data_IF_033860536788
#
_entry.id   IF_033860536788
#
_cell.length_a   1.000
_cell.length_b   1.000
_cell.length_c   1.000
_cell.angle_alpha   90.00
_cell.angle_beta   90.00
_cell.angle_gamma   90.00
#
_symmetry.space_group_name_H-M   'P 1'
#
loop_
_entity.id
_entity.type
_entity.pdbx_description
1 polymer ?
#
# COMPACT_ATOMS: atom_id res chain seq x y z
N UNK A 1 3.34 12.16 1.86
CA UNK A 1 3.64 12.72 2.95
C UNK A 1 3.88 10.88 3.92
N UNK A 2 4.53 11.29 4.31
CA UNK A 2 4.77 9.72 5.28
C UNK A 2 4.33 9.65 5.77
N UNK A 3 3.50 8.54 6.51
CA UNK A 3 2.52 7.80 7.32
C UNK A 3 3.76 8.47 8.84
N UNK A 4 2.68 9.34 9.86
CA UNK A 4 2.90 9.41 11.13
C UNK A 4 2.85 8.18 12.34
N UNK A 5 2.89 7.16 12.05
CA UNK A 5 2.42 5.80 12.71
C UNK A 5 3.76 5.35 13.22
N UNK A 6 3.82 5.75 13.99
CA UNK A 6 5.14 5.22 15.28
C UNK A 6 5.16 3.67 14.74
N UNK A 7 5.85 2.68 14.50
CA UNK A 7 6.51 1.57 14.72
C UNK A 7 6.46 1.50 15.91
N UNK A 8 5.89 0.46 16.69
CA UNK A 8 5.23 -0.02 18.09
C UNK A 8 6.20 -0.62 18.65
N UNK A 9 7.63 -1.03 18.21
CA UNK A 9 8.23 -1.92 19.15
C UNK A 9 9.80 -1.24 19.86
N UNK A 10 9.50 0.46 19.78
CA UNK A 10 10.01 0.93 21.28
C UNK A 10 8.90 2.19 21.24
N UNK A 11 8.20 2.25 22.37
CA UNK A 11 7.41 3.45 22.55
C UNK A 11 8.21 4.59 21.99
N UNK A 12 9.24 4.66 21.97
CA UNK A 12 10.13 5.87 22.04
C UNK A 12 10.34 6.01 20.58
N UNK A 13 11.05 5.16 19.65
CA UNK A 13 11.65 5.21 18.63
C UNK A 13 10.36 5.64 17.57
N UNK A 14 10.55 6.89 16.91
CA UNK A 14 9.82 7.36 15.77
C UNK A 14 11.01 7.91 14.60
N UNK A 15 10.25 7.10 13.48
CA UNK A 15 11.27 7.98 12.15
C UNK A 15 9.89 8.43 11.31
N UNK A 16 10.56 9.56 11.01
CA UNK A 16 9.66 10.13 9.92
C UNK A 16 10.82 10.41 8.58
N UNK A 17 10.00 10.51 7.11
CA UNK A 17 10.59 11.07 6.16
C UNK A 17 10.04 12.13 5.22
N UNK A 18 10.18 12.80 4.80
CA UNK A 18 9.89 13.35 3.47
C UNK A 18 10.55 13.41 2.58
N UNK A 19 9.99 13.97 1.30
CA UNK A 19 10.10 14.07 0.04
C UNK A 19 10.41 15.22 -0.56
N UNK A 20 11.71 15.12 -0.83
CA UNK A 20 12.44 17.35 -0.54
C UNK A 20 13.04 17.10 -1.93
N UNK A 21 12.84 18.15 -2.74
CA UNK A 21 13.91 18.14 -3.93
C UNK A 21 14.92 18.05 -4.36
N UNK A 22 15.60 16.93 -3.29
CA UNK A 22 16.45 16.65 -3.39
C UNK A 22 16.50 15.14 -4.12
N UNK A 23 17.36 14.39 -4.44
CA UNK A 23 17.64 13.27 -5.47
C UNK A 23 17.29 11.97 -4.96
N UNK A 24 16.89 12.08 -3.36
CA UNK A 24 16.57 11.36 -2.37
C UNK A 24 15.74 12.10 -1.12
N UNK A 25 14.78 10.98 -0.76
CA UNK A 25 14.31 11.39 0.84
C UNK A 25 15.13 11.94 1.57
N UNK A 26 14.67 12.13 2.71
CA UNK A 26 15.16 12.68 4.04
C UNK A 26 14.47 11.97 5.11
N UNK A 27 14.96 11.39 6.14
CA UNK A 27 14.63 10.97 7.27
C UNK A 27 15.28 11.89 8.65
N UNK A 28 14.46 11.71 9.58
CA UNK A 28 15.01 11.47 10.73
C UNK A 28 14.13 11.11 12.24
N UNK A 29 14.92 10.87 12.86
CA UNK A 29 14.68 10.43 14.06
C UNK A 29 14.18 10.45 15.76
N UNK A 30 13.92 9.99 16.12
CA UNK A 30 13.02 10.56 17.58
C UNK A 30 13.07 9.07 18.83
N UNK A 31 13.91 9.15 19.43
CA UNK A 31 14.26 7.96 20.76
C UNK A 31 13.35 8.55 22.02
N UNK A 32 12.65 9.36 21.73
CA UNK A 32 11.94 9.70 23.18
C UNK A 32 10.66 10.20 22.79
N UNK A 33 9.66 9.39 21.87
CA UNK A 33 8.30 9.82 21.75
C UNK A 33 7.55 10.89 20.48
N UNK A 34 8.77 11.78 20.08
CA UNK A 34 8.69 12.49 19.29
C UNK A 34 9.15 14.10 19.94
N UNK A 35 9.35 14.01 21.09
CA UNK A 35 9.72 15.19 22.19
C UNK A 35 11.08 15.92 21.08
N UNK A 36 12.12 15.28 20.82
CA UNK A 36 13.30 15.82 19.87
C UNK A 36 13.35 14.62 18.82
N UNK A 37 14.47 15.39 17.85
CA UNK A 37 14.52 14.65 16.72
C UNK A 37 16.00 14.79 15.99
N UNK A 38 16.31 14.13 15.48
CA UNK A 38 17.91 13.71 15.08
C UNK A 38 17.85 14.49 14.02
N UNK A 39 19.46 14.51 13.69
CA UNK A 39 19.89 15.24 12.35
C UNK A 39 18.60 14.57 11.23
N UNK A 40 18.30 15.25 9.98
CA UNK A 40 18.02 14.68 8.37
C UNK A 40 18.93 14.31 7.95
N UNK A 41 18.57 13.23 7.93
CA UNK A 41 20.32 12.13 7.03
C UNK A 41 19.11 11.38 5.66
N UNK A 42 19.86 11.20 4.82
CA UNK A 42 19.37 10.41 3.36
C UNK A 42 18.41 9.31 3.69
N UNK A 43 17.29 9.55 3.26
CA UNK A 43 16.35 8.12 3.49
C UNK A 43 16.32 6.86 2.50
N UNK A 44 17.67 6.91 1.70
CA UNK A 44 18.27 6.01 0.82
C UNK A 44 19.68 5.84 0.36
N UNK A 45 20.08 4.93 0.25
CA UNK A 45 21.63 4.82 0.38
C UNK A 45 22.61 5.84 0.09
N UNK A 46 23.57 6.10 -0.16
CA UNK A 46 24.24 7.63 -0.44
C UNK A 46 24.01 8.03 -1.71
N UNK A 47 24.60 7.07 -2.54
CA UNK A 47 25.00 6.85 -4.04
C UNK A 47 23.92 6.67 -5.25
N UNK A 48 22.58 6.39 -4.64
CA UNK A 48 21.21 6.35 -4.64
C UNK A 48 20.35 7.76 -5.41
N UNK A 49 19.88 7.80 -6.30
CA UNK A 49 19.55 9.05 -6.92
C UNK A 49 18.17 8.95 -7.59
N UNK A 50 17.46 7.50 -6.25
CA UNK A 50 15.87 7.81 -6.33
C UNK A 50 15.04 8.79 -6.28
N UNK A 51 15.27 9.65 -6.91
CA UNK A 51 13.60 10.67 -6.49
C UNK A 51 12.51 10.33 -7.04
N UNK A 52 11.47 11.12 -6.65
CA UNK A 52 9.89 10.80 -6.45
C UNK A 52 9.50 11.20 -5.72
N UNK A 53 8.08 10.63 -5.13
CA UNK A 53 7.08 10.31 -4.20
C UNK A 53 7.49 8.97 -3.85
N UNK A 54 7.83 9.06 -2.29
CA UNK A 54 7.86 7.87 -1.64
C UNK A 54 6.16 7.60 -1.06
N UNK A 55 6.17 6.33 -0.87
CA UNK A 55 5.21 5.51 0.05
C UNK A 55 5.38 5.84 1.21
N UNK A 56 4.28 5.24 1.91
CA UNK A 56 3.99 5.49 3.17
C UNK A 56 5.76 4.49 3.89
N UNK A 57 5.44 5.31 5.20
CA UNK A 57 6.81 4.77 6.12
C UNK A 57 6.12 3.76 7.10
N UNK A 58 6.69 2.34 7.47
CA UNK A 58 6.70 1.43 8.03
C UNK A 58 7.26 0.89 9.11
N UNK A 59 7.13 0.36 10.26
CA UNK A 59 7.87 0.04 11.41
C UNK A 59 7.54 -1.74 11.97
N UNK A 60 7.95 -2.58 11.54
CA UNK A 60 7.84 -4.08 12.23
C UNK A 60 8.40 -4.08 13.40
N UNK A 61 7.54 -5.03 13.87
CA UNK A 61 7.41 -5.60 15.27
C UNK A 61 9.69 -5.91 15.36
N UNK A 62 10.22 -6.25 14.32
CA UNK A 62 11.51 -6.56 14.79
C UNK A 62 12.30 -5.57 14.75
N UNK A 63 12.07 -4.23 14.66
CA UNK A 63 12.59 -2.67 14.80
C UNK A 63 12.98 -1.98 13.49
N UNK A 64 13.05 -2.68 12.47
CA UNK A 64 13.20 -2.73 10.75
C UNK A 64 11.97 -1.69 10.85
N UNK A 65 12.08 -0.12 9.59
CA UNK A 65 11.24 0.33 8.92
C UNK A 65 11.75 0.39 7.56
N UNK A 66 10.80 0.43 6.98
CA UNK A 66 10.23 -0.24 5.39
C UNK A 66 9.61 0.89 4.45
N UNK A 67 10.54 1.11 3.60
CA UNK A 67 9.72 2.52 2.72
C UNK A 67 9.77 1.88 1.13
N UNK A 68 8.83 2.47 0.66
CA UNK A 68 8.70 1.79 -1.12
C UNK A 68 8.88 2.99 -1.85
N UNK A 69 9.68 2.98 -2.75
CA UNK A 69 10.08 3.61 -3.72
C UNK A 69 10.46 3.30 -5.26
N UNK A 70 10.68 4.28 -6.49
CA UNK A 70 11.68 3.43 -7.50
C UNK A 70 12.44 3.12 -7.09
N UNK A 71 13.32 2.30 -7.71
CA UNK A 71 15.00 1.49 -7.73
C UNK A 71 15.68 2.80 -8.14
N UNK A 72 17.40 2.60 -7.27
CA UNK A 72 18.23 3.67 -7.42
C UNK A 72 19.22 3.78 -8.57
N UNK A 73 18.75 2.81 -9.54
CA UNK A 73 19.18 3.23 -11.07
C UNK A 73 18.17 3.60 -11.99
N UNK A 74 16.69 4.07 -10.71
CA UNK A 74 15.83 4.91 -11.58
C UNK A 74 14.72 3.60 -12.45
N UNK A 75 15.19 2.97 -12.55
CA UNK A 75 14.11 1.53 -12.65
C UNK A 75 13.44 0.56 -11.89
N UNK A 76 12.55 0.29 -12.31
CA UNK A 76 11.31 -0.68 -11.27
C UNK A 76 11.27 0.18 -10.14
N UNK A 77 11.10 -0.83 -9.65
CA UNK A 77 10.73 -0.36 -7.47
C UNK A 77 11.44 -1.16 -6.49
N UNK A 78 11.24 -0.13 -5.53
CA UNK A 78 12.27 -1.04 -4.69
C UNK A 78 12.04 -1.06 -2.92
N UNK A 79 11.93 -1.57 -2.25
CA UNK A 79 12.18 -1.54 -0.54
C UNK A 79 13.34 -1.05 -0.03
N UNK A 80 12.96 0.15 0.47
CA UNK A 80 14.33 0.41 1.22
C UNK A 80 14.36 0.44 2.56
N UNK A 81 15.35 0.18 3.41
CA UNK A 81 14.62 -0.82 4.96
C UNK A 81 16.20 0.14 5.80
N UNK A 82 15.60 0.56 6.50
CA UNK A 82 16.93 0.46 7.72
C UNK A 82 16.48 -0.23 9.24
N UNK A 83 17.94 -0.94 9.35
CA UNK A 83 17.78 -1.72 10.92
C UNK A 83 18.44 -0.72 12.05
N UNK A 84 18.56 0.71 11.88
CA UNK A 84 19.49 1.85 12.79
C UNK A 84 18.60 2.80 13.08
N UNK A 85 17.22 2.97 13.17
CA UNK A 85 16.49 3.86 13.22
C UNK A 85 16.72 4.83 12.58
N UNK A 86 16.98 4.60 11.05
CA UNK A 86 16.98 5.56 10.05
C UNK A 86 18.24 6.52 9.50
N UNK A 87 19.48 5.71 10.47
CA UNK A 87 20.44 6.44 10.42
C UNK A 87 21.25 6.03 8.84
N UNK A 88 21.28 4.75 8.56
CA UNK A 88 21.03 4.32 7.35
C UNK A 88 20.36 3.66 6.47
N UNK A 89 20.18 3.00 5.19
CA UNK A 89 18.97 2.86 4.62
C UNK A 89 19.47 1.72 3.52
N UNK A 90 19.54 0.42 3.14
CA UNK A 90 19.58 -0.49 2.76
C UNK A 90 18.19 -0.51 1.64
N UNK A 91 18.65 -1.08 0.23
CA UNK A 91 17.96 -1.31 -0.88
C UNK A 91 17.40 -2.45 -1.14
N UNK A 92 16.41 -2.76 -1.12
CA UNK A 92 16.09 -4.26 -1.63
C UNK A 92 15.09 -3.89 -2.87
N UNK A 93 15.81 -4.37 -3.92
CA UNK A 93 14.97 -4.41 -5.51
C UNK A 93 13.64 -5.42 -5.32
N UNK A 94 12.63 -5.22 -5.51
CA UNK A 94 11.02 -5.81 -6.25
C UNK A 94 11.17 -6.49 -7.32
N UNK A 95 10.85 -7.96 -7.40
CA UNK A 95 10.78 -8.90 -8.65
C UNK A 95 9.56 -8.01 -9.87
N UNK A 96 10.10 -6.65 -10.70
CA UNK A 96 9.82 -6.03 -11.55
C UNK A 96 9.64 -6.21 -13.11
N UNK A 97 10.11 -8.06 -12.99
CA UNK A 97 10.18 -8.36 -14.50
C UNK A 97 8.96 -7.79 -14.81
N UNK A 98 7.52 -7.72 -14.79
CA UNK A 98 6.33 -6.93 -15.35
C UNK A 98 6.35 -5.57 -15.28
N UNK A 99 6.77 -5.19 -14.44
CA UNK A 99 7.00 -3.58 -13.84
C UNK A 99 8.37 -2.81 -14.37
N UNK A 100 8.15 -2.47 -15.55
CA UNK A 100 8.63 -0.74 -16.23
C UNK A 100 8.23 -0.09 -15.40
N UNK A 101 8.59 1.16 -15.37
CA UNK A 101 7.96 2.10 -14.76
C UNK A 101 6.47 2.72 -15.49
N UNK A 102 5.63 2.91 -15.35
CA UNK A 102 4.53 3.30 -15.76
C UNK A 102 4.49 4.43 -16.01
N UNK A 103 4.30 4.78 -17.29
CA UNK A 103 4.09 6.39 -17.90
C UNK A 103 3.41 6.94 -17.16
N UNK A 104 3.00 6.87 -16.20
CA UNK A 104 1.67 7.24 -15.44
C UNK A 104 2.04 8.07 -14.22
N UNK A 105 1.17 9.32 -13.58
CA UNK A 105 0.82 9.56 -12.55
C UNK A 105 0.74 8.40 -11.29
N UNK A 106 0.95 7.29 -11.21
CA UNK A 106 0.91 6.14 -10.71
C UNK A 106 2.66 5.18 -10.55
N UNK A 107 3.53 6.01 -11.45
CA UNK A 107 4.55 4.80 -11.47
C UNK A 107 5.79 5.11 -10.34
N UNK A 108 5.29 6.28 -9.10
CA UNK A 108 6.65 6.66 -8.72
C UNK A 108 6.25 5.61 -6.91
N UNK A 109 5.07 5.09 -6.76
CA UNK A 109 5.21 4.37 -5.39
C UNK A 109 5.53 2.90 -5.40
N UNK A 110 6.00 2.10 -4.79
CA UNK A 110 5.28 0.90 -4.12
C UNK A 110 4.75 0.93 -2.72
N UNK A 111 4.18 0.71 -2.93
CA UNK A 111 2.94 0.82 -0.95
C UNK A 111 3.62 -0.43 -0.27
N UNK A 112 3.72 -0.19 0.88
CA UNK A 112 4.78 -1.46 1.72
C UNK A 112 3.87 -1.47 3.22
N UNK A 113 3.45 -2.49 3.44
CA UNK A 113 2.52 -2.99 4.58
C UNK A 113 3.63 -4.06 5.27
N UNK A 114 3.32 -4.30 7.00
CA UNK A 114 3.79 -5.53 7.47
C UNK A 114 2.71 -6.14 8.56
N UNK A 115 2.83 -7.57 8.50
CA UNK A 115 2.09 -8.28 9.23
C UNK A 115 2.50 -8.44 11.28
N UNK A 116 1.58 -9.14 12.13
CA UNK A 116 2.70 -9.03 13.20
C UNK A 116 3.62 -9.95 13.31
N UNK A 117 3.78 -10.83 12.76
CA UNK A 117 5.24 -11.40 12.34
C UNK A 117 6.38 -10.70 11.89
N UNK A 118 6.41 -9.53 10.92
CA UNK A 118 6.99 -9.11 10.71
C UNK A 118 7.58 -9.18 8.77
N UNK A 119 6.52 -10.03 8.64
CA UNK A 119 6.65 -10.05 7.28
C UNK A 119 6.57 -9.02 6.57
N UNK A 120 6.89 -8.67 5.41
CA UNK A 120 7.00 -7.31 4.77
C UNK A 120 6.04 -7.90 3.26
N UNK A 121 4.89 -6.70 3.06
CA UNK A 121 4.16 -6.98 1.62
C UNK A 121 4.53 -5.55 1.07
N UNK A 122 4.86 -5.85 -0.78
CA UNK A 122 4.92 -4.76 -1.19
C UNK A 122 3.53 -4.65 -2.44
N UNK A 123 3.09 -3.78 -2.93
CA UNK A 123 1.81 -3.31 -3.96
C UNK A 123 2.64 -2.39 -4.49
N UNK A 124 2.67 -2.52 -6.18
CA UNK A 124 2.62 -1.66 -7.22
C UNK A 124 2.19 -1.48 -8.30
N UNK A 125 1.89 -0.73 -8.86
CA UNK A 125 1.45 -0.69 -10.46
C UNK A 125 2.23 -1.01 -11.73
N UNK A 126 2.04 -1.91 -12.17
CA UNK A 126 3.14 -2.62 -13.40
C UNK A 126 2.73 -1.73 -14.94
N UNK A 127 3.43 -1.67 -15.82
CA UNK A 127 3.54 -1.14 -16.84
C UNK A 127 2.34 -1.09 -17.69
N UNK A 128 1.64 -2.42 -17.30
CA UNK A 128 -0.03 -2.46 -17.96
C UNK A 128 -0.78 -1.42 -17.13
N UNK A 129 -0.59 -0.88 -15.88
CA UNK A 129 -1.51 -0.27 -14.95
C UNK A 129 -2.43 -1.06 -14.44
N UNK A 130 -2.10 -2.67 -14.08
CA UNK A 130 -2.27 -3.56 -13.33
C UNK A 130 -1.59 -3.11 -11.83
N UNK A 131 -2.59 -3.85 -11.02
CA UNK A 131 -2.05 -3.63 -9.43
C UNK A 131 -1.02 -5.38 -9.05
N UNK A 132 0.23 -4.95 -9.15
CA UNK A 132 0.74 -6.34 -8.40
C UNK A 132 1.49 -6.19 -7.02
N UNK A 133 1.36 -7.34 -6.78
CA UNK A 133 1.95 -7.17 -5.28
C UNK A 133 3.06 -8.69 -5.32
N UNK A 134 3.89 -8.47 -3.96
CA UNK A 134 5.14 -9.44 -3.93
C UNK A 134 4.91 -9.65 -2.04
N UNK A 135 5.72 -10.38 -1.31
CA UNK A 135 5.90 -10.91 -0.19
C UNK A 135 7.31 -10.92 0.26
N UNK A 136 8.18 -10.75 1.15
CA UNK A 136 9.41 -11.47 2.20
C UNK A 136 8.94 -11.88 3.37
N UNK A 137 9.15 -12.78 3.61
CA UNK A 137 9.35 -13.19 4.94
C UNK A 137 10.78 -13.41 5.48
N UNK A 138 11.75 -12.63 5.18
CA UNK A 138 12.95 -12.69 5.31
C UNK A 138 13.34 -11.02 5.53
N UNK A 139 12.44 -10.26 5.85
CA UNK A 139 13.35 -8.93 6.09
C UNK A 139 13.27 -8.13 4.54
N UNK A 140 12.46 -8.34 3.66
CA UNK A 140 12.69 -7.41 2.29
C UNK A 140 13.96 -8.30 1.78
N UNK A 141 14.80 -9.07 2.41
CA UNK A 141 16.15 -9.91 1.22
C UNK A 141 15.75 -10.22 0.45
N UNK A 142 14.34 -11.23 -0.07
CA UNK A 142 14.13 -11.88 -1.08
C UNK A 142 13.00 -11.85 -0.98
N UNK A 143 12.26 -11.81 -2.11
CA UNK A 143 10.62 -11.67 -2.46
C UNK A 143 10.05 -12.81 -3.34
N UNK A 144 8.81 -13.16 -2.99
CA UNK A 144 7.64 -13.92 -3.92
C UNK A 144 7.76 -13.32 -5.37
N UNK A 145 7.37 -14.56 -6.11
CA UNK A 145 7.37 -14.04 -7.34
C UNK A 145 5.84 -13.03 -7.72
N UNK A 146 6.08 -11.99 -8.43
CA UNK A 146 4.68 -10.70 -8.24
C UNK A 146 3.57 -11.55 -9.00
N UNK A 147 2.51 -11.35 -8.24
CA UNK A 147 1.29 -11.30 -8.58
C UNK A 147 0.19 -10.58 -9.01
N UNK A 148 -0.50 -10.13 -10.06
CA UNK A 148 -1.11 -9.66 -10.36
C UNK A 148 -2.76 -9.45 -9.43
N UNK A 149 -3.26 -8.88 -9.11
CA UNK A 149 -5.10 -8.86 -8.02
C UNK A 149 -5.68 -8.19 -8.41
N UNK A 150 -5.44 -7.59 -9.49
CA UNK A 150 -6.89 -7.05 -10.08
C UNK A 150 -7.93 -8.08 -10.57
N UNK A 151 -9.04 -8.33 -10.76
CA UNK A 151 -10.27 -8.88 -11.56
C UNK A 151 -9.87 -8.64 -12.94
N UNK A 152 -10.13 -9.11 -13.70
CA UNK A 152 -9.62 -10.01 -14.92
C UNK A 152 -10.62 -8.68 -16.32
N UNK A 153 -11.31 -7.90 -15.53
CA UNK A 153 -12.38 -7.05 -16.07
C UNK A 153 -12.43 -5.19 -16.12
N UNK A 154 -10.90 -5.29 -15.26
CA UNK A 154 -10.03 -3.78 -15.04
C UNK A 154 -9.42 -3.69 -16.19
N UNK A 155 -9.34 -2.62 -16.85
CA UNK A 155 -8.18 -2.13 -17.77
C UNK A 155 -7.11 -1.75 -17.89
N UNK A 156 -7.47 -0.74 -16.36
CA UNK A 156 -6.44 0.71 -15.56
C UNK A 156 -6.86 0.43 -14.34
N UNK A 157 -5.79 0.94 -13.49
CA UNK A 157 -6.15 0.94 -12.35
C UNK A 157 -4.62 2.40 -11.55
N UNK A 158 -5.13 2.56 -10.08
CA UNK A 158 -4.02 3.48 -9.70
C UNK A 158 -4.18 4.16 -8.41
N UNK A 159 -3.81 4.30 -7.51
CA UNK A 159 -3.63 4.57 -5.89
C UNK A 159 -3.46 3.84 -5.21
N UNK A 160 -2.37 2.76 -5.39
CA UNK A 160 -2.50 1.78 -4.40
C UNK A 160 -2.02 2.31 -3.08
N UNK A 161 -2.83 0.97 -2.47
CA UNK A 161 -2.64 1.16 -1.23
C UNK A 161 -2.81 -0.17 -0.41
N UNK A 162 -2.13 -0.92 0.60
CA UNK A 162 -1.92 -1.55 1.07
C UNK A 162 -2.07 -2.09 2.31
N UNK A 163 -2.74 -2.82 3.58
CA UNK A 163 -2.39 -2.90 4.37
C UNK A 163 -2.60 -4.94 5.03
N UNK A 164 -2.05 -4.78 5.88
CA UNK A 164 -1.57 -6.47 5.90
C UNK A 164 -2.03 -6.64 7.84
N UNK A 165 -3.12 -7.44 8.01
CA UNK A 165 -3.06 -8.05 9.41
C UNK A 165 -2.39 -8.61 10.30
N UNK A 166 -2.79 -9.89 10.45
CA UNK A 166 -2.09 -10.80 10.74
C UNK A 166 -1.51 -11.99 9.86
N UNK A 167 -0.44 -12.26 10.16
CA UNK A 167 0.39 -13.27 8.70
C UNK A 167 0.00 -13.57 7.92
N UNK A 168 -0.12 -13.71 6.48
CA UNK A 168 -0.70 -14.20 5.15
C UNK A 168 -2.06 -13.47 5.07
N UNK A 169 -2.26 -12.58 6.04
CA UNK A 169 -3.55 -11.61 5.26
C UNK A 169 -3.45 -10.38 5.42
N UNK A 170 -3.88 -9.87 3.77
CA UNK A 170 -3.54 -8.93 3.32
C UNK A 170 -4.90 -8.53 2.83
N UNK A 171 -4.78 -6.73 2.60
CA UNK A 171 -5.87 -6.16 1.60
C UNK A 171 -5.26 -5.03 0.72
N UNK A 172 -5.90 -5.07 0.11
CA UNK A 172 -5.24 -4.01 -1.28
C UNK A 172 -6.10 -3.21 -1.64
N UNK A 173 -6.00 -2.04 -1.71
CA UNK A 173 -6.89 -0.79 -1.91
C UNK A 173 -6.58 -0.13 -3.32
N UNK A 174 -7.41 0.30 -4.70
CA UNK A 174 -7.10 0.79 -5.46
C UNK A 174 -8.54 1.50 -6.38
N UNK A 175 -7.85 2.45 -7.06
CA UNK A 175 -9.16 2.79 -8.16
C UNK A 175 -9.50 1.84 -9.09
N UNK A 176 -10.20 1.67 -9.69
CA UNK A 176 -9.87 0.95 -11.45
C UNK A 176 -11.15 1.40 -12.44
N UNK A 177 -10.90 0.94 -13.50
CA UNK A 177 -11.46 1.34 -14.70
C UNK A 177 -11.79 0.21 -15.78
N UNK A 178 -12.91 -0.08 -16.70
CA UNK A 178 -13.22 -1.16 -16.96
C UNK A 178 -13.03 -0.24 -18.84
N UNK A 179 -12.42 0.76 -18.96
CA UNK A 179 -12.03 1.58 -19.96
C UNK A 179 -13.22 2.40 -20.44
N UNK A 180 -14.35 2.29 -19.96
CA UNK A 180 -15.85 3.03 -20.00
C UNK A 180 -15.26 4.74 -19.85
N UNK A 181 -14.02 5.00 -18.87
CA UNK A 181 -13.94 6.28 -18.72
C UNK A 181 -14.68 6.45 -17.04
N UNK A 182 -15.36 5.17 -16.30
CA UNK A 182 -15.98 5.45 -15.25
C UNK A 182 -14.85 4.82 -14.39
N UNK A 183 -14.76 5.48 -12.95
CA UNK A 183 -13.28 4.92 -12.14
C UNK A 183 -14.57 4.31 -10.78
N UNK A 184 -14.09 3.73 -10.37
CA UNK A 184 -14.48 2.85 -8.99
C UNK A 184 -13.43 2.56 -8.39
N UNK A 185 -13.90 2.39 -6.79
CA UNK A 185 -12.71 1.63 -5.72
C UNK A 185 -13.10 0.59 -5.46
N UNK A 186 -11.96 -0.11 -5.02
CA UNK A 186 -11.96 -1.65 -5.41
C UNK A 186 -11.19 -1.96 -4.33
N UNK A 187 -11.19 -3.15 -3.17
CA UNK A 187 -10.83 -3.89 -2.88
C UNK A 187 -10.72 -5.37 -2.63
N UNK A 188 -9.33 -5.67 -3.17
CA UNK A 188 -8.87 -7.13 -2.92
C UNK A 188 -8.36 -7.62 -1.67
N UNK A 189 -8.69 -8.81 -1.23
CA UNK A 189 -8.35 -9.34 0.00
C UNK A 189 -7.89 -10.84 -0.44
N UNK A 190 -6.47 -11.31 0.71
CA UNK A 190 -6.30 -12.69 0.89
C UNK A 190 -6.11 -13.00 2.08
N UNK A 191 -6.57 -13.95 2.19
CA UNK A 191 -6.15 -14.91 3.94
C UNK A 191 -5.25 -16.03 3.82
N UNK A 192 -4.20 -16.16 2.71
CA UNK A 192 -3.64 -17.27 2.59
C UNK A 192 -2.07 -16.76 1.48
N UNK A 193 -2.21 -15.45 2.01
CA UNK A 193 -1.14 -14.84 0.54
C UNK A 193 0.60 -15.56 0.57
N UNK A 194 0.43 -16.51 1.20
CA UNK A 194 1.91 -17.19 1.29
C UNK A 194 1.76 -18.83 0.53
N UNK A 195 0.50 -18.67 0.26
CA UNK A 195 -0.09 -20.33 -0.85
C UNK A 195 0.53 -19.82 -2.13
N UNK A 196 0.70 -20.74 -3.03
CA UNK A 196 0.97 -20.89 -4.18
C UNK A 196 0.42 -20.26 -5.10
N UNK A 197 -1.18 -20.38 -4.96
CA UNK A 197 -2.24 -20.10 -5.41
C UNK A 197 -3.45 -19.65 -4.51
N UNK A 198 -3.05 -18.08 -4.48
CA UNK A 198 -3.92 -17.81 -3.02
C UNK A 198 -5.26 -17.73 -3.62
N UNK A 199 -6.10 -17.24 -2.56
CA UNK A 199 -7.50 -16.83 -3.10
C UNK A 199 -7.89 -15.44 -2.95
N UNK A 200 -7.92 -15.10 -3.94
CA UNK A 200 -8.11 -13.45 -4.04
C UNK A 200 -10.43 -13.04 -4.17
N UNK A 201 -10.18 -12.17 -3.37
CA UNK A 201 -11.31 -11.77 -3.15
C UNK A 201 -11.84 -10.25 -2.95
N UNK A 202 -12.39 -9.77 -4.28
CA UNK A 202 -12.25 -8.37 -5.14
C UNK A 202 -13.53 -7.73 -4.82
N UNK A 203 -14.29 -6.94 -3.99
CA UNK A 203 -15.50 -6.24 -4.00
C UNK A 203 -15.29 -4.47 -4.74
N UNK A 204 -16.03 -3.92 -5.75
CA UNK A 204 -16.36 -2.61 -5.54
C UNK A 204 -16.64 -2.02 -4.67
N UNK A 205 -15.61 -0.72 -4.19
CA UNK A 205 -16.63 -0.32 -2.41
C UNK A 205 -17.75 0.81 -2.61
N UNK A 206 -18.10 1.35 -4.14
CA UNK A 206 -19.06 2.64 -4.37
C UNK A 206 -20.21 1.84 -4.88
N UNK A 207 -21.09 2.50 -4.99
CA UNK A 207 -22.51 1.57 -6.04
C UNK A 207 -21.88 1.92 -7.34
N UNK A 208 -22.11 0.85 -8.15
CA UNK A 208 -22.12 0.91 -9.81
C UNK A 208 -22.74 1.97 -10.66
N UNK A 209 -23.32 2.43 -10.35
CA UNK A 209 -24.32 4.05 -10.92
C UNK A 209 -23.44 5.21 -10.28
N UNK A 210 -23.06 5.36 -9.34
CA UNK A 210 -22.02 6.44 -8.53
C UNK A 210 -20.71 6.11 -8.86
N UNK A 211 -20.31 6.51 -9.43
CA UNK A 211 -18.56 6.38 -9.95
C UNK A 211 -17.58 7.44 -9.09
N UNK A 212 -16.40 7.17 -8.46
CA UNK A 212 -15.70 7.96 -8.14
C UNK A 212 -15.45 9.30 -8.77
N UNK A 213 -14.98 9.12 -10.20
CA UNK A 213 -15.11 9.71 -11.24
C UNK A 213 -15.58 9.59 -12.50
N UNK A 214 -16.19 10.46 -13.09
CA UNK A 214 -16.54 10.38 -14.60
C UNK A 214 -15.53 11.10 -15.63
N UNK A 215 -14.99 12.26 -15.10
CA UNK A 215 -13.77 12.73 -15.54
C UNK A 215 -13.02 11.90 -15.85
N UNK A 216 -12.14 11.70 -17.58
CA UNK A 216 -11.10 11.08 -17.36
C UNK A 216 -9.89 11.96 -16.58
N UNK A 217 -8.72 11.42 -15.79
CA UNK A 217 -8.06 11.78 -14.98
C UNK A 217 -6.92 12.57 -16.45
N UNK A 218 -7.26 13.65 -17.34
CA UNK A 218 -6.61 14.01 -18.45
C UNK A 218 -6.00 15.34 -17.79
N UNK A 219 -5.91 15.49 -16.11
CA UNK A 219 -4.88 16.55 -15.66
C UNK A 219 -3.49 16.39 -16.08
N UNK A 220 -3.01 16.94 -16.98
CA UNK A 220 -1.31 17.08 -17.54
C UNK A 220 -0.49 17.56 -15.93
N UNK A 221 -0.16 17.89 -15.72
CA UNK A 221 0.73 17.73 -14.63
C UNK A 221 0.45 18.31 -13.46
N UNK A 222 -0.82 18.66 -13.45
CA UNK A 222 -1.21 19.24 -11.65
C UNK A 222 -1.92 18.24 -11.33
N UNK A 223 -2.21 18.13 -9.94
CA UNK A 223 -3.01 17.28 -9.02
C UNK A 223 -4.32 17.91 -9.42
N UNK A 224 -4.83 17.22 -10.43
CA UNK A 224 -6.63 17.12 -10.26
C UNK A 224 -7.32 16.29 -9.78
N UNK A 225 -8.24 17.46 -9.29
CA UNK A 225 -9.34 16.73 -8.28
C UNK A 225 -10.73 15.75 -8.52
N UNK A 226 -9.78 14.76 -9.35
CA UNK A 226 -10.95 13.48 -9.32
C UNK A 226 -11.10 13.06 -8.64
N UNK A 227 -9.85 11.96 -7.97
CA UNK A 227 -9.59 11.10 -6.80
C UNK A 227 -9.08 11.70 -5.63
N UNK A 228 -8.12 12.83 -5.73
CA UNK A 228 -7.51 13.45 -4.95
C UNK A 228 -6.18 12.85 -4.90
N UNK A 229 -5.00 12.75 -3.89
CA UNK A 229 -3.67 12.29 -4.15
C UNK A 229 -3.59 10.99 -2.53
N UNK A 230 -5.18 11.00 -2.34
CA UNK A 230 -4.76 10.56 -0.41
C UNK A 230 -5.62 9.30 -0.44
N UNK A 231 -4.95 8.19 -0.58
CA UNK A 231 -6.10 7.13 -0.21
C UNK A 231 -5.26 6.57 1.01
N UNK A 232 -6.67 5.72 2.01
CA UNK A 232 -5.60 4.92 3.00
C UNK A 232 -6.40 4.05 3.52
N UNK A 233 -6.22 2.75 3.77
CA UNK A 233 -6.70 1.67 4.70
C UNK A 233 -6.49 1.77 5.96
N UNK A 234 -7.62 0.92 6.74
CA UNK A 234 -7.27 0.37 8.46
C UNK A 234 -8.01 -0.62 8.48
N UNK A 235 -7.42 -1.54 9.31
CA UNK A 235 -8.15 -2.48 10.04
C UNK A 235 -8.04 -2.28 11.36
N UNK A 236 -9.85 -2.30 11.41
CA UNK A 236 -10.38 -2.25 13.01
C UNK A 236 -10.35 -3.37 13.65
N UNK A 237 -10.81 -3.21 15.09
CA UNK A 237 -10.42 -4.56 15.66
C UNK A 237 -10.92 -5.66 15.90
N UNK A 238 -12.21 -5.79 14.79
CA UNK A 238 -12.58 -7.03 14.57
C UNK A 238 -11.79 -7.90 12.86
N UNK A 239 -10.85 -7.03 12.49
CA UNK A 239 -10.09 -7.65 11.73
C UNK A 239 -10.51 -7.09 9.99
N UNK A 240 -11.55 -5.97 10.35
CA UNK A 240 -12.51 -5.76 8.93
C UNK A 240 -11.41 -4.80 8.39
N UNK A 241 -11.90 -4.30 7.07
CA UNK A 241 -10.74 -3.28 6.47
C UNK A 241 -11.93 -2.35 6.08
N UNK A 242 -11.30 -0.80 6.52
CA UNK A 242 -11.69 0.41 5.94
C UNK A 242 -10.93 0.71 5.08
N UNK A 243 -11.88 1.34 4.06
CA UNK A 243 -11.18 2.35 3.20
C UNK A 243 -11.62 3.89 2.42
N UNK A 244 -10.72 4.58 2.52
CA UNK A 244 -11.37 6.07 2.42
C UNK A 244 -11.28 6.30 0.98
N UNK A 245 -11.93 6.99 0.50
CA UNK A 245 -11.44 7.13 -0.81
C UNK A 245 -12.27 8.83 -1.00
N UNK A 246 -11.55 9.89 -2.27
CA UNK A 246 -12.07 10.69 -2.77
C UNK A 246 -13.16 10.55 -3.83
N UNK A 247 -14.77 11.29 -3.61
CA UNK A 247 -15.07 11.16 -4.39
C UNK A 247 -16.03 12.34 -4.79
N UNK A 248 -15.91 12.84 -6.01
CA UNK A 248 -15.92 13.82 -6.98
C UNK A 248 -16.92 14.57 -7.72
N UNK A 249 -17.97 12.94 -8.59
CA UNK A 249 -18.95 13.50 -9.16
C UNK A 249 -20.26 14.66 -9.02
N UNK A 250 -20.21 15.01 -7.54
CA UNK A 250 -21.46 15.51 -7.21
C UNK A 250 -21.14 16.21 -5.80
N UNK A 251 -20.22 15.98 -4.92
CA UNK A 251 -20.20 16.27 -3.69
C UNK A 251 -18.41 16.27 -3.23
N UNK A 252 -17.44 17.20 -3.37
CA UNK A 252 -16.25 16.82 -2.77
C UNK A 252 -16.27 15.90 -1.73
N UNK A 253 -16.52 15.17 -1.26
CA UNK A 253 -16.38 14.26 0.01
C UNK A 253 -15.22 13.12 -0.03
N UNK A 254 -15.27 12.76 1.21
CA UNK A 254 -14.32 11.25 1.54
C UNK A 254 -15.54 10.52 1.71
N UNK A 255 -15.35 8.94 0.70
CA UNK A 255 -16.16 8.13 0.98
C UNK A 255 -15.33 7.18 1.89
N UNK A 256 -16.30 6.52 2.58
CA UNK A 256 -15.52 5.75 3.72
C UNK A 256 -16.22 4.30 3.23
N UNK A 257 -15.63 3.15 2.52
CA UNK A 257 -16.50 1.65 2.86
C UNK A 257 -15.87 0.79 3.99
N UNK A 258 -17.06 -0.13 4.73
CA UNK A 258 -16.33 -1.05 5.25
C UNK A 258 -16.23 -2.40 4.15
N UNK A 259 -15.64 -2.85 4.40
CA UNK A 259 -15.60 -4.75 3.05
C UNK A 259 -16.59 -4.98 4.19
N UNK A 260 -17.30 -6.01 3.91
CA UNK A 260 -18.02 -7.62 4.00
C UNK A 260 -16.98 -8.51 3.46
N UNK A 261 -15.72 -8.56 3.88
CA UNK A 261 -15.14 -9.74 3.53
C UNK A 261 -14.83 -10.71 4.36
N UNK A 262 -13.86 -11.88 4.16
CA UNK A 262 -12.49 -12.14 5.46
C UNK A 262 -11.90 -11.54 6.54
N UNK A 263 -11.89 -11.57 7.79
CA UNK A 263 -11.22 -10.83 8.66
C UNK A 263 -9.78 -11.12 8.39
N UNK A 264 -8.68 -9.90 8.55
CA UNK A 264 -7.21 -10.34 8.13
C UNK A 264 -6.89 -10.10 10.03
N UNK A 265 -8.03 -10.64 11.11
CA UNK A 265 -7.28 -10.78 12.65
C UNK A 265 -7.67 -12.15 12.65
N UNK A 266 -7.43 -12.49 13.98
CA UNK A 266 -7.84 -13.84 14.25
C UNK A 266 -8.31 -15.44 13.43
N UNK A 267 -8.85 -16.58 13.52
CA UNK A 267 -8.61 -17.41 12.83
C UNK A 267 -9.90 -17.30 11.93
N UNK A 268 -10.02 -17.40 10.30
CA UNK A 268 -10.49 -17.94 9.63
C UNK A 268 -11.52 -19.10 9.66
N UNK A 269 -12.66 -18.02 10.41
CA UNK A 269 -13.37 -19.70 10.57
C UNK A 269 -13.79 -20.68 9.31
N UNK A 270 -13.85 -21.76 9.46
CA UNK A 270 -13.60 -22.85 8.13
C UNK A 270 -15.22 -22.99 7.79
N UNK A 271 -15.22 -22.57 6.18
CA UNK A 271 -16.86 -22.46 5.93
C UNK A 271 -17.45 -23.60 6.15
N UNK A 272 -18.02 -24.80 6.87
CA UNK A 272 -18.67 -25.98 7.80
C UNK A 272 -19.30 -24.54 9.16
N UNK A 273 -18.46 -23.60 9.32
CA UNK A 273 -18.83 -23.42 10.89
C UNK A 273 -19.40 -21.88 10.18
N UNK A 274 -19.08 -21.41 9.14
CA UNK A 274 -19.78 -20.05 8.39
C UNK A 274 -20.96 -20.42 8.04
N UNK A 275 -21.57 -21.84 7.90
CA UNK A 275 -22.84 -21.86 7.18
C UNK A 275 -23.97 -22.93 8.59
N UNK A 276 -23.70 -22.56 9.63
CA UNK A 276 -24.30 -23.20 11.02
C UNK A 276 -24.82 -22.22 11.30
N UNK A 277 -24.21 -20.41 10.66
CA UNK A 277 -24.76 -19.04 11.66
C UNK A 277 -26.08 -19.27 10.65
N UNK A 278 -27.65 -19.44 10.79
CA UNK A 278 -28.00 -18.90 10.00
C UNK A 278 -28.63 -17.47 10.20
N UNK A 279 -29.47 -16.77 9.15
CA UNK A 279 -29.32 -15.38 8.37
C UNK A 279 -29.94 -14.55 9.91
N UNK A 280 -28.81 -13.66 10.69
CA UNK A 280 -29.12 -13.04 11.61
C UNK A 280 -29.80 -11.79 11.21
N UNK A 281 -31.28 -11.68 11.79
CA UNK A 281 -32.39 -10.62 11.51
C UNK A 281 -31.55 -9.31 11.93
N UNK A 282 -31.63 -8.69 11.45
CA UNK A 282 -31.35 -6.77 11.91
C UNK A 282 -32.78 -6.72 12.53
#
# INVERSE_FOLDING_TARGET
>A
ASSPYPALLHETLWVFCINGNFPFPVCAASQDGGATWGPELPGAPIDCQSGGLSAHLIGADNGNFYRGQNGCDGSGYSMYKTEDGALTWSEHVLPTEVSGTADTWNAEEAQVSVDGDSNVYAMWMGIDNLPYFSYSLDDANTWSEAQMIAPSHLEGTGFPVIIAGDAGKVAFGYVGTTGDGLWHGYISMMTDAFNETPLITTVMVNEPNDPLDDASPTCGYERCGGFGDFLDMQIDANGRVWFALAHNPTNSGIYGSLTIGPSLRGEVLPLSEMAAGGPQTL
#
